data_IF_441630240391
#
_entry.id   IF_441630240391
#
_cell.length_a   1.000
_cell.length_b   1.000
_cell.length_c   1.000
_cell.angle_alpha   90.00
_cell.angle_beta   90.00
_cell.angle_gamma   90.00
#
_symmetry.space_group_name_H-M   'P 1'
#
loop_
_entity.id
_entity.type
_entity.pdbx_description
1 polymer ?
#
# COMPACT_ATOMS: atom_id res chain seq x y z
N UNK A 1 -15.55 -3.93 -6.04
CA UNK A 1 -14.21 -4.64 -6.46
C UNK A 1 -13.16 -3.75 -6.36
N UNK A 2 -11.71 -3.93 -6.12
CA UNK A 2 -10.76 -3.25 -5.76
C UNK A 2 -10.06 -3.34 -7.12
N UNK A 3 -10.12 -2.37 -7.52
CA UNK A 3 -9.11 -1.97 -8.51
C UNK A 3 -7.24 -1.24 -8.25
N UNK A 4 -6.79 -2.21 -9.04
CA UNK A 4 -5.35 -1.93 -8.56
C UNK A 4 -4.20 -0.85 -9.25
N UNK A 5 -3.71 0.25 -9.12
CA UNK A 5 -3.10 1.03 -9.74
C UNK A 5 -1.66 0.79 -9.27
N UNK A 6 -1.06 1.03 -10.19
CA UNK A 6 0.68 1.65 -9.93
C UNK A 6 1.28 2.79 -10.58
N UNK A 7 1.45 3.63 -9.92
CA UNK A 7 2.32 4.84 -10.50
C UNK A 7 3.89 4.74 -10.32
N UNK A 8 5.02 5.08 -11.47
CA UNK A 8 5.90 5.65 -10.38
C UNK A 8 6.38 6.47 -11.42
N UNK A 9 6.92 7.90 -10.70
CA UNK A 9 7.35 8.77 -10.96
C UNK A 9 8.89 8.95 -10.84
N UNK A 10 9.56 9.20 -11.84
CA UNK A 10 11.01 9.57 -11.81
C UNK A 10 11.51 10.92 -11.10
N UNK A 11 10.50 11.35 -11.76
CA UNK A 11 10.53 13.23 -11.24
C UNK A 11 10.39 13.71 -9.94
N UNK A 12 9.07 13.01 -9.58
CA UNK A 12 8.86 13.11 -8.33
C UNK A 12 9.59 11.92 -7.03
N UNK A 13 10.42 10.89 -7.46
CA UNK A 13 11.24 10.12 -7.10
C UNK A 13 10.06 9.29 -6.27
N UNK A 14 8.89 8.59 -6.50
CA UNK A 14 8.20 8.20 -6.16
C UNK A 14 7.39 7.01 -6.38
N UNK A 15 7.16 5.38 -5.90
CA UNK A 15 6.64 4.85 -6.58
C UNK A 15 5.08 4.27 -5.76
N UNK A 16 4.09 3.93 -6.46
CA UNK A 16 2.94 3.82 -5.25
C UNK A 16 1.89 2.76 -6.13
N UNK A 17 1.68 1.78 -5.22
CA UNK A 17 0.32 0.98 -5.46
C UNK A 17 -0.99 1.75 -4.67
N UNK A 18 -2.02 1.39 -5.64
CA UNK A 18 -2.93 2.53 -4.71
C UNK A 18 -4.07 1.47 -5.13
N UNK A 19 -4.79 0.75 -4.18
CA UNK A 19 -6.16 0.47 -3.84
C UNK A 19 -7.71 1.05 -4.10
N UNK A 20 -8.40 0.92 -5.09
CA UNK A 20 -9.70 1.97 -5.29
C UNK A 20 -11.00 1.00 -5.06
N UNK A 21 -12.13 1.32 -3.93
CA UNK A 21 -12.84 0.42 -3.84
C UNK A 21 -14.06 1.22 -5.14
N UNK A 22 -14.21 0.54 -6.30
CA UNK A 22 -15.24 1.61 -6.94
C UNK A 22 -16.76 1.42 -6.66
N UNK A 23 -17.22 0.80 -5.45
CA UNK A 23 -18.40 1.42 -4.76
C UNK A 23 -18.17 2.50 -3.89
N UNK A 24 -17.29 2.70 -3.27
CA UNK A 24 -17.31 3.67 -1.99
C UNK A 24 -16.55 5.02 -2.54
N UNK A 25 -15.63 4.52 -3.59
CA UNK A 25 -14.70 5.32 -3.89
C UNK A 25 -13.39 5.55 -3.20
N UNK A 26 -13.52 4.93 -2.12
CA UNK A 26 -12.43 4.84 -0.97
C UNK A 26 -11.06 4.42 -1.72
N UNK A 27 -9.80 5.15 -1.12
CA UNK A 27 -8.39 4.97 -1.84
C UNK A 27 -7.63 4.38 -0.78
N UNK A 28 -6.97 3.39 -0.46
CA UNK A 28 -5.75 3.15 0.14
C UNK A 28 -4.07 2.78 -0.97
N UNK A 29 -3.67 3.97 -0.61
CA UNK A 29 -2.36 3.85 -1.56
C UNK A 29 -0.79 3.74 -0.37
N UNK A 30 -0.13 2.79 -0.64
CA UNK A 30 1.20 2.21 -0.51
C UNK A 30 2.38 3.39 -0.94
N UNK A 31 3.22 3.93 -1.03
CA UNK A 31 3.70 4.52 -1.49
C UNK A 31 5.47 4.90 -0.64
N UNK A 32 6.32 4.85 -1.48
CA UNK A 32 7.60 5.00 -1.18
C UNK A 32 8.80 5.81 -2.02
N UNK A 33 9.60 6.34 -1.27
CA UNK A 33 10.14 7.43 -2.32
C UNK A 33 11.31 6.63 -3.03
N UNK A 34 11.92 6.82 -4.34
CA UNK A 34 12.75 6.21 -4.93
C UNK A 34 13.91 7.03 -4.85
N UNK A 35 14.96 6.53 -5.44
CA UNK A 35 16.21 7.00 -5.65
C UNK A 35 16.81 7.28 -4.22
N UNK A 36 17.78 6.92 -3.23
CA UNK A 36 18.12 7.11 -2.49
C UNK A 36 18.82 8.26 -2.18
N UNK A 37 18.41 9.17 -1.44
CA UNK A 37 19.37 9.44 -0.46
C UNK A 37 19.99 8.61 0.47
N UNK A 38 20.92 8.43 0.90
CA UNK A 38 21.19 7.65 2.02
C UNK A 38 21.29 7.55 3.28
N UNK A 39 20.91 9.07 3.68
CA UNK A 39 20.32 9.25 4.79
C UNK A 39 18.21 8.92 4.87
N UNK A 40 18.15 9.37 4.24
CA UNK A 40 16.77 8.52 3.85
C UNK A 40 16.56 6.98 3.89
N UNK A 41 17.77 6.15 4.19
CA UNK A 41 17.56 4.73 4.34
C UNK A 41 17.27 4.22 5.53
N UNK A 42 16.93 5.66 6.08
CA UNK A 42 16.03 4.92 7.51
C UNK A 42 15.16 3.94 7.04
N UNK A 43 15.41 2.65 6.50
CA UNK A 43 14.61 2.05 6.82
C UNK A 43 13.69 1.63 5.37
N UNK A 44 14.12 1.97 4.34
CA UNK A 44 13.03 1.77 3.33
C UNK A 44 11.31 1.95 3.46
N UNK A 45 11.38 3.47 3.68
CA UNK A 45 10.24 3.76 4.04
C UNK A 45 9.20 3.52 3.18
N UNK A 46 8.26 3.49 3.36
CA UNK A 46 7.01 3.74 2.46
C UNK A 46 6.68 4.43 3.55
N UNK A 47 5.07 5.09 2.81
CA UNK A 47 4.03 5.38 4.08
C UNK A 47 2.76 4.64 3.25
N UNK A 48 1.41 5.15 4.50
CA UNK A 48 0.42 4.35 3.59
C UNK A 48 -0.43 5.34 4.10
N UNK A 49 -1.07 5.91 2.91
CA UNK A 49 -2.08 6.77 2.41
C UNK A 49 -3.48 6.56 2.87
N UNK A 50 -4.33 7.21 3.20
CA UNK A 50 -5.82 6.72 2.99
C UNK A 50 -6.69 8.47 3.61
N UNK A 51 -7.61 8.82 2.40
CA UNK A 51 -8.52 9.91 3.10
C UNK A 51 -7.86 11.02 3.31
N UNK A 52 -6.51 11.10 2.46
CA UNK A 52 -5.60 12.78 3.22
C UNK A 52 -4.92 12.31 4.13
N UNK A 53 -4.99 11.18 4.82
CA UNK A 53 -4.05 10.50 5.96
C UNK A 53 -2.49 10.25 5.59
N UNK A 54 -1.76 10.35 6.22
CA UNK A 54 -0.44 9.88 5.43
C UNK A 54 0.16 9.15 7.10
N UNK A 55 0.45 7.74 7.32
CA UNK A 55 0.88 7.24 8.16
C UNK A 55 2.29 6.52 7.56
N UNK A 56 3.40 6.51 8.50
CA UNK A 56 4.50 5.92 8.23
C UNK A 56 4.53 4.53 8.45
N UNK A 57 5.03 3.70 7.44
CA UNK A 57 4.98 2.43 7.78
C UNK A 57 3.38 1.76 8.26
N UNK A 58 3.90 0.75 9.00
CA UNK A 58 2.63 0.30 9.86
C UNK A 58 2.37 -1.37 9.32
N UNK A 59 2.51 -1.67 8.06
CA UNK A 59 1.74 -2.75 7.87
C UNK A 59 2.82 -4.04 8.99
N UNK A 60 2.20 -4.82 9.07
CA UNK A 60 3.29 -6.02 9.98
C UNK A 60 3.25 -7.01 9.01
N UNK A 61 2.54 -7.22 8.18
CA UNK A 61 2.34 -8.35 7.17
C UNK A 61 1.21 -8.18 6.34
N UNK A 62 1.64 -9.45 4.96
CA UNK A 62 0.27 -9.35 4.07
C UNK A 62 0.42 -10.73 3.10
N UNK A 63 -0.63 -11.22 3.26
CA UNK A 63 -0.81 -12.17 2.44
C UNK A 63 -1.73 -12.49 1.17
N UNK A 64 -1.60 -13.13 0.14
CA UNK A 64 -1.97 -12.78 -1.23
C UNK A 64 -2.74 -14.21 -1.34
N UNK A 65 -3.84 -14.41 -1.31
CA UNK A 65 -4.68 -15.93 -1.27
C UNK A 65 -5.74 -15.44 -2.51
N UNK A 66 -5.29 -16.42 -3.73
CA UNK A 66 -5.89 -15.96 -5.38
C UNK A 66 -6.19 -14.70 -5.66
N UNK A 67 -7.62 -13.97 -5.41
CA UNK A 67 -7.81 -12.36 -6.09
C UNK A 67 -8.16 -11.82 -4.29
N UNK A 68 -7.83 -12.55 -3.39
CA UNK A 68 -7.76 -11.88 -2.00
C UNK A 68 -6.58 -11.56 -1.18
N UNK A 69 -6.99 -10.29 -0.98
CA UNK A 69 -5.49 -9.55 -0.48
C UNK A 69 -5.72 -9.58 1.08
N UNK A 70 -4.99 -9.54 1.97
CA UNK A 70 -4.85 -9.30 3.70
C UNK A 70 -3.48 -9.03 3.84
N UNK A 71 -3.98 -7.71 4.31
CA UNK A 71 -3.22 -7.11 5.15
C UNK A 71 -3.14 -6.82 6.49
N UNK A 72 -2.23 -6.81 7.22
CA UNK A 72 -1.99 -6.84 8.73
C UNK A 72 -1.75 -5.11 9.05
N UNK A 73 -1.81 -4.66 10.20
CA UNK A 73 -1.64 -3.18 10.19
C UNK A 73 -0.93 -3.03 11.61
N UNK A 74 -0.55 -2.45 12.29
CA UNK A 74 -0.26 -2.55 13.81
C UNK A 74 -0.66 -1.66 14.10
N UNK A 75 -1.47 -2.00 15.70
CA UNK A 75 -2.65 -0.72 16.23
C UNK A 75 -2.32 0.63 15.97
N UNK A 76 -0.99 1.54 15.95
CA UNK A 76 -0.62 2.80 15.54
C UNK A 76 -1.88 3.29 14.34
N UNK A 77 -1.08 2.42 13.02
CA UNK A 77 -1.70 2.52 11.98
C UNK A 77 -2.96 2.79 11.28
N UNK A 78 -3.36 1.71 12.13
CA UNK A 78 -5.08 1.16 12.36
C UNK A 78 -5.33 2.20 12.85
N UNK A 79 -5.16 2.56 13.72
CA UNK A 79 -5.99 3.73 14.19
C UNK A 79 -5.81 5.16 13.58
N UNK A 80 -4.62 5.32 13.01
CA UNK A 80 -4.35 6.76 12.48
C UNK A 80 -5.44 6.39 10.96
N UNK A 81 -5.24 5.77 10.52
CA UNK A 81 -5.65 5.73 9.51
C UNK A 81 -7.56 5.23 9.20
N UNK A 82 -8.00 5.12 10.22
CA UNK A 82 -9.29 4.44 10.16
C UNK A 82 -9.57 3.34 10.15
N UNK A 83 -9.10 2.41 10.27
CA UNK A 83 -8.87 1.24 9.54
C UNK A 83 -8.75 -0.36 10.63
N UNK A 84 -9.52 -1.11 10.34
CA UNK A 84 -8.83 -1.98 11.51
C UNK A 84 -7.64 -2.91 10.80
N UNK A 85 -7.19 -3.81 12.24
CA UNK A 85 -5.97 -4.09 12.05
C UNK A 85 -5.63 -4.89 11.28
N UNK A 86 -6.71 -5.77 10.57
CA UNK A 86 -6.82 -6.93 9.56
C UNK A 86 -7.88 -6.28 8.30
N UNK A 87 -7.42 -5.99 7.27
CA UNK A 87 -8.02 -5.32 5.95
C UNK A 87 -7.89 -6.36 4.61
N UNK A 88 -9.28 -6.99 4.38
CA UNK A 88 -8.84 -8.22 3.67
C UNK A 88 -9.64 -7.34 2.26
N UNK A 89 -9.04 -7.16 1.26
CA UNK A 89 -9.48 -6.64 -0.23
C UNK A 89 -9.52 -7.71 -1.22
N UNK A 90 -10.66 -7.69 -1.91
CA UNK A 90 -10.96 -8.22 -3.06
C UNK A 90 -10.60 -7.94 -4.33
N UNK A 91 -9.71 -8.40 -5.30
CA UNK A 91 -9.20 -7.62 -6.21
C UNK A 91 -9.01 -8.19 -7.64
N UNK A 92 -8.96 -7.90 -8.78
CA UNK A 92 -9.27 -8.47 -9.75
C UNK A 92 -7.76 -9.25 -10.06
N UNK A 93 -8.17 -10.07 -10.73
CA UNK A 93 -7.29 -11.47 -11.29
C UNK A 93 -5.97 -10.24 -11.79
N UNK A 94 -5.99 -9.84 -12.31
CA UNK A 94 -4.92 -8.45 -12.92
C UNK A 94 -4.51 -7.51 -11.59
N UNK A 95 -5.05 -7.25 -10.83
CA UNK A 95 -4.92 -6.34 -9.46
C UNK A 95 -4.06 -7.58 -8.87
N UNK A 96 -4.74 -8.88 -8.49
CA UNK A 96 -3.81 -9.76 -7.36
C UNK A 96 -2.40 -9.97 -8.25
N UNK A 97 -2.03 -10.11 -9.70
CA UNK A 97 -0.48 -10.14 -10.13
C UNK A 97 -0.11 -9.17 -9.88
N UNK A 98 -0.58 -8.16 -9.81
CA UNK A 98 0.50 -6.86 -9.81
C UNK A 98 0.66 -6.76 -8.12
N UNK A 99 0.07 -7.06 -7.68
CA UNK A 99 -0.01 -7.35 -5.87
C UNK A 99 1.18 -7.79 -5.77
N UNK A 100 1.27 -9.36 -5.85
CA UNK A 100 2.21 -10.09 -5.99
C UNK A 100 3.48 -9.32 -6.43
N UNK A 101 3.87 -8.92 -7.58
CA UNK A 101 4.74 -8.56 -8.07
C UNK A 101 5.43 -7.18 -7.57
N UNK A 102 4.49 -6.04 -7.11
CA UNK A 102 4.70 -4.64 -7.09
C UNK A 102 4.62 -4.59 -5.48
N UNK A 103 4.12 -5.37 -4.38
CA UNK A 103 3.66 -4.71 -2.77
C UNK A 103 5.30 -5.34 -2.58
N UNK A 104 5.88 -6.32 -2.12
CA UNK A 104 6.84 -6.74 -1.27
C UNK A 104 7.81 -5.71 -1.39
N UNK A 105 8.30 -5.05 -2.90
CA UNK A 105 9.44 -3.96 -3.26
C UNK A 105 9.13 -2.99 -2.46
N UNK A 106 7.62 -2.43 -2.34
CA UNK A 106 7.33 -1.28 -2.02
C UNK A 106 7.08 -1.28 -0.30
N UNK A 107 6.89 -2.16 0.02
CA UNK A 107 6.72 -2.07 1.54
C UNK A 107 8.34 -3.01 2.32
N UNK A 108 9.22 -3.27 1.57
CA UNK A 108 10.58 -4.15 2.33
C UNK A 108 11.39 -2.92 1.68
#
# INVERSE_FOLDING_TARGET
MIKVGYTRSVEERYESLAFQDDASGDVLEFRRTLGVSAWASSGGSYVIVRDGVVHDGGLTGFALSGVVLRLVLDEEAADALDLPTEVELRLTVAGAAMVAELLPGIVE
#
